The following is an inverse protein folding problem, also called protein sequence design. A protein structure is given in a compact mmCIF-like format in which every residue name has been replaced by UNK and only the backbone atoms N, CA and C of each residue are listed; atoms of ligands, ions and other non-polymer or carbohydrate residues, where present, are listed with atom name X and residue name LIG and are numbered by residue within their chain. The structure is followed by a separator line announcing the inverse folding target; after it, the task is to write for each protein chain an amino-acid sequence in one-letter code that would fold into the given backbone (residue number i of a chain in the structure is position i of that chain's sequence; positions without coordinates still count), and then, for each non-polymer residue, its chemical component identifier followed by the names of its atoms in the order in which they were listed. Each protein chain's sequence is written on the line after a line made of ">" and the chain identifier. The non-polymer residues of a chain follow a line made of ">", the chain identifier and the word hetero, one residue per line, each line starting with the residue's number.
data_IF_630956524622
#
_entry.id   IF_630956524622
#
_cell.length_a   1.000
_cell.length_b   1.000
_cell.length_c   1.000
_cell.angle_alpha   90.00
_cell.angle_beta   90.00
_cell.angle_gamma   90.00
#
_symmetry.space_group_name_H-M   'P 1'
#
loop_
_entity.id
_entity.type
_entity.pdbx_description
1 polymer ?
#
# COMPACT_ATOMS: atom_id res chain seq x y z
N UNK A 1 5.13 -5.91 13.93
CA UNK A 1 5.33 -4.34 13.96
C UNK A 1 3.81 -3.96 13.77
N UNK A 2 3.15 -3.32 14.62
CA UNK A 2 2.00 -2.34 14.55
C UNK A 2 2.70 -1.14 14.11
N UNK A 3 1.63 -0.28 13.76
CA UNK A 3 1.92 1.04 13.24
C UNK A 3 2.12 1.94 14.23
N UNK A 4 1.81 2.01 15.35
CA UNK A 4 2.34 3.43 16.44
C UNK A 4 3.76 2.85 16.97
N UNK A 5 4.26 1.03 16.65
CA UNK A 5 5.67 0.62 16.89
C UNK A 5 6.66 1.28 15.53
N UNK A 6 5.79 1.24 14.46
CA UNK A 6 6.72 1.84 13.04
C UNK A 6 7.15 3.42 13.29
N UNK A 7 6.41 4.03 13.82
CA UNK A 7 6.12 5.91 13.49
C UNK A 7 7.32 6.24 15.09
N UNK A 8 7.83 5.19 16.07
CA UNK A 8 9.02 5.82 16.82
C UNK A 8 10.06 6.31 17.21
N UNK A 9 10.33 7.49 17.59
CA UNK A 9 11.72 8.05 17.47
C UNK A 9 12.19 6.99 18.71
N UNK A 10 13.79 7.04 18.70
CA UNK A 10 14.57 6.57 17.28
C UNK A 10 14.73 5.38 17.21
N UNK A 11 14.53 5.06 15.87
CA UNK A 11 15.06 3.82 15.13
C UNK A 11 16.32 3.75 14.51
N UNK A 12 17.16 2.64 15.05
CA UNK A 12 18.34 2.26 14.30
C UNK A 12 18.55 1.83 12.90
N UNK A 13 17.06 0.94 12.98
CA UNK A 13 17.13 0.32 11.70
C UNK A 13 15.69 0.87 10.89
N UNK A 14 16.26 1.13 9.26
CA UNK A 14 15.12 1.15 8.49
C UNK A 14 14.42 -0.30 7.98
N UNK A 15 13.34 -0.08 7.47
CA UNK A 15 12.63 -0.92 7.00
C UNK A 15 13.60 -1.20 4.96
N UNK A 16 13.49 -0.29 5.04
CA UNK A 16 13.88 0.06 3.51
C UNK A 16 14.93 1.69 3.46
N UNK A 17 15.88 1.49 2.93
CA UNK A 17 16.67 1.76 2.70
C UNK A 17 16.56 3.32 1.56
N UNK A 18 15.72 3.01 1.33
CA UNK A 18 14.75 4.44 0.05
C UNK A 18 13.60 5.21 1.02
N UNK A 19 12.92 4.58 2.48
CA UNK A 19 11.91 5.04 2.97
C UNK A 19 12.30 6.22 3.88
N UNK A 20 10.79 7.37 4.10
CA UNK A 20 11.08 8.15 4.41
C UNK A 20 11.48 8.14 6.14
N UNK A 21 11.89 9.67 6.64
CA UNK A 21 11.88 9.27 8.30
C UNK A 21 10.66 8.17 9.10
N UNK A 22 11.50 7.31 10.31
CA UNK A 22 10.21 6.69 10.82
C UNK A 22 9.59 5.68 10.04
N UNK A 23 10.10 4.97 8.55
CA UNK A 23 9.32 3.86 8.15
C UNK A 23 8.04 4.65 7.20
N UNK A 24 8.07 5.79 7.42
CA UNK A 24 7.13 6.46 6.60
C UNK A 24 7.46 6.03 5.20
N UNK A 25 6.75 5.09 4.04
CA UNK A 25 6.41 5.30 3.12
C UNK A 25 6.14 5.85 1.94
N UNK A 26 4.97 6.56 2.50
CA UNK A 26 4.39 7.71 1.50
C UNK A 26 3.35 9.09 2.84
N UNK A 27 3.66 10.24 2.84
CA UNK A 27 2.45 10.55 3.36
C UNK A 27 2.00 11.67 2.76
N UNK A 28 0.21 12.02 2.96
CA UNK A 28 -0.79 12.35 1.96
C UNK A 28 -1.24 13.87 2.68
N UNK A 29 -1.71 14.88 2.55
CA UNK A 29 -2.38 16.08 3.04
C UNK A 29 -3.11 16.31 2.29
N UNK A 30 -4.54 16.76 2.12
CA UNK A 30 -5.41 17.31 1.72
C UNK A 30 -6.61 17.70 2.20
N UNK A 31 -6.90 19.32 1.84
CA UNK A 31 -7.56 19.94 2.22
C UNK A 31 -8.87 20.98 0.72
N UNK A 32 -9.99 20.60 1.13
CA UNK A 32 -11.07 21.12 -0.07
C UNK A 32 -11.66 22.15 0.88
N UNK A 33 -12.08 23.29 0.27
CA UNK A 33 -12.34 24.55 1.04
C UNK A 33 -11.79 25.39 2.09
N UNK A 34 -12.40 25.87 3.32
CA UNK A 34 -12.81 26.24 4.34
C UNK A 34 -12.65 25.22 5.42
N UNK A 35 -12.53 24.37 5.69
CA UNK A 35 -11.91 23.65 6.97
C UNK A 35 -12.03 23.39 8.25
N UNK A 36 -11.94 24.84 8.84
CA UNK A 36 -11.76 25.31 10.37
C UNK A 36 -13.08 26.24 10.29
N UNK A 37 -13.22 26.73 9.15
CA UNK A 37 -14.46 27.34 8.76
C UNK A 37 -15.54 26.57 9.30
N UNK A 38 -15.73 25.40 8.13
CA UNK A 38 -16.84 24.47 8.43
C UNK A 38 -17.13 24.08 9.91
N UNK A 39 -16.27 23.52 10.50
CA UNK A 39 -16.05 23.49 11.87
C UNK A 39 -16.38 24.20 12.50
N UNK A 40 -15.87 25.50 12.61
CA UNK A 40 -16.61 26.59 13.50
C UNK A 40 -17.83 27.02 13.55
N UNK A 41 -18.89 27.01 12.18
CA UNK A 41 -19.89 26.85 11.87
C UNK A 41 -21.26 25.55 11.90
N UNK A 42 -20.49 24.69 13.01
CA UNK A 42 -21.15 23.20 12.70
C UNK A 42 -22.01 23.16 14.15
N UNK A 43 -23.16 23.01 13.90
CA UNK A 43 -24.37 22.81 15.10
C UNK A 43 -23.49 22.01 16.15
N UNK A 44 -23.06 20.84 15.43
CA UNK A 44 -22.64 19.33 15.78
C UNK A 44 -21.51 18.73 15.83
N UNK A 45 -20.60 17.94 16.32
CA UNK A 45 -19.18 17.47 15.63
C UNK A 45 -18.99 16.60 16.54
N UNK A 46 -19.00 15.30 15.62
CA UNK A 46 -18.34 14.07 16.37
C UNK A 46 -17.13 13.40 15.78
N UNK A 47 -16.37 12.70 16.62
CA UNK A 47 -15.26 12.17 16.38
C UNK A 47 -15.06 10.95 16.43
N UNK A 48 -14.17 10.30 15.87
CA UNK A 48 -14.25 8.36 16.58
C UNK A 48 -12.95 8.04 15.91
N UNK A 49 -12.29 6.73 15.87
CA UNK A 49 -11.81 5.89 15.71
C UNK A 49 -11.71 4.82 15.17
N UNK A 50 -11.96 4.53 13.62
CA UNK A 50 -12.45 3.20 12.68
C UNK A 50 -11.26 2.60 12.43
N UNK A 51 -11.16 1.01 12.67
CA UNK A 51 -10.06 0.77 12.13
C UNK A 51 -10.97 -0.89 11.58
N UNK A 52 -9.52 -1.23 10.25
CA UNK A 52 -9.55 -2.19 9.57
C UNK A 52 -8.75 -3.17 9.75
N UNK A 53 -9.12 -4.57 9.99
CA UNK A 53 -7.93 -5.48 9.70
C UNK A 53 -7.65 -5.88 8.66
N UNK A 54 -6.05 -6.64 8.57
CA UNK A 54 -5.75 -6.84 7.15
C UNK A 54 -6.64 -8.10 7.00
N UNK A 55 -6.43 -8.31 5.53
CA UNK A 55 -7.34 -9.76 4.93
C UNK A 55 -6.53 -9.77 3.64
N UNK A 56 -7.25 -10.85 2.86
CA UNK A 56 -7.10 -11.59 1.60
C UNK A 56 -7.57 -11.92 0.52
N UNK A 57 -7.19 -11.69 -0.42
CA UNK A 57 -8.21 -11.99 -1.48
C UNK A 57 -8.62 -13.83 -1.63
N UNK A 58 -7.82 -14.44 -1.12
CA UNK A 58 -8.43 -15.87 -1.09
C UNK A 58 -8.67 -16.23 -2.28
N UNK A 59 -8.45 -16.06 -3.73
CA UNK A 59 -8.86 -17.15 -4.61
C UNK A 59 -8.48 -18.02 -4.41
N UNK A 60 -9.33 -19.29 -4.79
CA UNK A 60 -9.50 -20.50 -5.20
C UNK A 60 -7.92 -21.53 -5.65
N UNK A 61 -7.98 -21.00 -7.05
CA UNK A 61 -6.55 -21.00 -7.47
C UNK A 61 -5.14 -20.00 -7.25
N UNK A 62 -4.02 -20.77 -6.85
CA UNK A 62 -3.40 -20.70 -6.24
C UNK A 62 -2.36 -19.76 -7.34
N UNK A 63 -1.40 -19.08 -6.55
CA UNK A 63 -0.19 -18.38 -7.70
C UNK A 63 0.58 -19.41 -8.78
N UNK A 64 0.28 -19.32 -9.79
CA UNK A 64 1.30 -20.33 -10.99
C UNK A 64 1.89 -19.77 -11.81
N UNK A 65 2.96 -20.10 -12.27
CA UNK A 65 3.41 -20.02 -13.43
C UNK A 65 4.45 -20.99 -14.18
N UNK A 66 4.35 -21.04 -15.96
CA UNK A 66 5.24 -22.21 -16.22
C UNK A 66 5.77 -21.34 -17.25
N UNK A 67 6.96 -21.40 -17.59
CA UNK A 67 7.80 -20.89 -18.66
C UNK A 67 8.51 -22.08 -19.69
N UNK A 68 8.40 -21.53 -21.04
CA UNK A 68 9.56 -22.13 -22.32
C UNK A 68 10.19 -20.91 -22.84
N UNK A 69 11.52 -21.60 -23.05
CA UNK A 69 12.31 -21.05 -23.86
C UNK A 69 12.66 -21.20 -25.33
N UNK A 70 12.80 -20.75 -26.02
CA UNK A 70 12.63 -21.28 -27.25
C UNK A 70 12.98 -20.25 -28.63
N UNK A 71 14.46 -20.47 -29.29
CA UNK A 71 14.88 -19.22 -30.42
C UNK A 71 14.88 -18.20 -29.67
N UNK A 72 15.69 -18.01 -28.64
CA UNK A 72 15.71 -16.91 -28.48
C UNK A 72 14.61 -15.90 -27.24
N UNK A 73 13.87 -16.66 -27.52
CA UNK A 73 12.20 -16.27 -26.99
C UNK A 73 11.42 -16.86 -25.46
N UNK A 74 11.21 -16.31 -24.54
CA UNK A 74 10.58 -16.78 -23.57
C UNK A 74 8.96 -16.73 -24.10
N UNK A 75 8.32 -18.02 -23.79
CA UNK A 75 6.78 -18.20 -23.51
C UNK A 75 6.39 -17.89 -21.77
N UNK A 76 5.72 -17.17 -21.24
CA UNK A 76 5.27 -17.59 -19.76
C UNK A 76 3.87 -17.40 -19.60
N UNK A 77 3.31 -18.63 -19.09
CA UNK A 77 1.94 -18.46 -18.68
C UNK A 77 1.73 -18.41 -17.42
N UNK A 78 1.36 -17.26 -16.60
CA UNK A 78 0.84 -17.03 -15.23
C UNK A 78 -0.90 -16.57 -14.67
N UNK A 79 -0.67 -17.30 -13.39
CA UNK A 79 -2.33 -16.95 -13.38
C UNK A 79 -1.71 -15.11 -12.66
N UNK A 80 -1.92 -14.24 -13.32
CA UNK A 80 -1.90 -12.91 -13.64
C UNK A 80 -2.91 -12.32 -13.80
N UNK A 81 -3.41 -11.04 -13.25
CA UNK A 81 -4.22 -9.59 -13.77
C UNK A 81 -3.56 -8.73 -14.57
N UNK A 82 -2.05 -8.67 -15.00
CA UNK A 82 -1.64 -7.66 -15.04
C UNK A 82 -0.24 -8.60 -16.24
N UNK A 83 -0.53 -8.84 -17.37
CA UNK A 83 0.29 -9.78 -18.32
C UNK A 83 1.46 -8.40 -18.99
N UNK A 84 0.83 -6.97 -19.34
CA UNK A 84 2.05 -5.96 -20.28
C UNK A 84 3.12 -5.73 -18.82
N UNK A 85 2.56 -5.85 -17.57
CA UNK A 85 4.08 -5.33 -16.24
C UNK A 85 4.46 -6.31 -16.77
N UNK A 86 3.65 -7.78 -16.16
CA UNK A 86 4.95 -8.97 -16.25
C UNK A 86 5.83 -9.14 -17.20
N UNK A 87 5.17 -9.02 -18.34
CA UNK A 87 6.35 -8.60 -19.70
C UNK A 87 7.45 -7.44 -19.66
N UNK A 88 7.07 -6.62 -18.94
CA UNK A 88 8.32 -5.23 -19.31
C UNK A 88 9.02 -5.55 -17.90
N UNK A 89 8.71 -6.30 -16.56
CA UNK A 89 9.17 -6.51 -15.02
C UNK A 89 11.18 -7.03 -15.88
#
# INVERSE_FOLDING_TARGET
>A
MSIEAALANPKDERIQDYGGPNNIHKLVALEFGDVDGGFARAEHVREDVFFFQGNTHLPMEQHSAVATYVDGKVTLWSSTQVVHYVHRA
#
